data_IF_506010563390
#
_entry.id   IF_506010563390
#
_cell.length_a   1.000
_cell.length_b   1.000
_cell.length_c   1.000
_cell.angle_alpha   90.00
_cell.angle_beta   90.00
_cell.angle_gamma   90.00
#
_symmetry.space_group_name_H-M   'P 1'
#
loop_
_entity.id
_entity.type
_entity.pdbx_description
1 polymer ?
#
# COMPACT_ATOMS: atom_id res chain seq x y z
N UNK A 1 30.77 -1.57 5.74
CA UNK A 1 29.72 -3.15 4.96
C UNK A 1 31.35 -3.97 4.73
N UNK A 2 32.43 -3.52 3.99
CA UNK A 2 33.77 -4.38 3.95
C UNK A 2 34.82 -4.18 5.44
N UNK A 3 34.54 -3.38 5.80
CA UNK A 3 34.98 -3.33 7.88
C UNK A 3 34.19 -4.56 8.66
N UNK A 4 33.45 -4.63 7.64
CA UNK A 4 32.44 -5.37 9.32
C UNK A 4 31.45 -6.70 8.40
N UNK A 5 32.00 -6.84 7.34
CA UNK A 5 31.38 -7.90 6.73
C UNK A 5 32.27 -8.84 6.03
N UNK A 6 33.65 -8.29 5.40
CA UNK A 6 34.63 -8.38 4.74
C UNK A 6 34.36 -8.92 3.23
N UNK A 7 34.43 -9.74 2.24
CA UNK A 7 34.45 -10.32 1.03
C UNK A 7 32.87 -10.56 0.83
N UNK A 8 32.18 -11.21 2.06
CA UNK A 8 30.37 -11.52 2.06
C UNK A 8 29.91 -10.19 1.83
N UNK A 9 30.59 -8.44 2.21
CA UNK A 9 29.64 -7.90 2.30
C UNK A 9 29.80 -7.57 0.92
N UNK A 10 30.52 -7.79 0.06
CA UNK A 10 30.82 -7.28 -1.34
C UNK A 10 30.03 -8.10 -2.22
N UNK A 11 29.15 -9.44 -1.30
CA UNK A 11 28.37 -10.74 -2.57
C UNK A 11 26.93 -9.40 -2.44
N UNK A 12 26.52 -8.93 -3.24
CA UNK A 12 25.29 -8.55 -3.95
C UNK A 12 24.63 -9.85 -4.23
N UNK A 13 23.79 -10.32 -3.28
CA UNK A 13 22.48 -10.92 -3.60
C UNK A 13 21.36 -10.59 -3.98
N UNK A 14 20.75 -10.81 -5.08
CA UNK A 14 20.08 -9.79 -5.52
C UNK A 14 18.34 -10.40 -4.85
N UNK A 15 18.51 -11.28 -3.91
CA UNK A 15 17.61 -11.96 -2.94
C UNK A 15 16.89 -10.44 -2.00
N UNK A 16 15.99 -9.79 -1.97
CA UNK A 16 15.69 -9.34 -1.18
C UNK A 16 15.54 -9.95 0.31
N UNK A 17 16.71 -9.79 1.29
CA UNK A 17 16.53 -10.31 2.31
C UNK A 17 15.56 -9.55 3.02
N UNK A 18 14.64 -10.52 3.16
CA UNK A 18 13.51 -10.14 3.63
C UNK A 18 13.43 -10.03 5.34
N UNK A 19 13.92 -8.82 5.24
CA UNK A 19 13.83 -8.63 6.73
C UNK A 19 12.20 -8.62 7.59
N UNK A 20 12.60 -9.11 8.42
CA UNK A 20 11.53 -9.76 9.07
C UNK A 20 10.65 -7.88 9.58
N UNK A 21 9.34 -8.14 9.94
CA UNK A 21 8.70 -6.93 10.11
C UNK A 21 9.42 -6.33 11.35
N UNK A 22 9.67 -7.26 12.49
CA UNK A 22 10.05 -6.92 13.55
C UNK A 22 11.63 -6.29 13.18
N UNK A 23 12.67 -6.71 12.66
CA UNK A 23 14.29 -6.22 12.31
C UNK A 23 13.64 -4.79 11.49
N UNK A 24 12.81 -4.78 10.78
CA UNK A 24 12.79 -3.31 10.28
C UNK A 24 12.01 -2.03 11.66
N UNK A 25 10.64 -2.65 12.18
CA UNK A 25 10.14 -1.47 13.42
C UNK A 25 11.50 -1.33 14.14
N UNK A 26 12.66 -2.51 14.39
CA UNK A 26 13.50 -2.18 15.79
C UNK A 26 14.64 -1.01 14.87
N UNK A 27 14.82 -1.19 13.77
CA UNK A 27 16.03 -0.12 13.07
C UNK A 27 15.15 1.45 12.98
N UNK A 28 14.11 1.19 12.75
CA UNK A 28 13.34 2.78 12.72
C UNK A 28 13.29 3.18 13.95
N UNK A 29 12.95 2.37 15.30
CA UNK A 29 13.04 2.93 16.57
C UNK A 29 14.44 3.13 16.57
N UNK A 30 14.95 2.23 16.88
CA UNK A 30 16.21 2.81 17.37
C UNK A 30 17.00 4.15 16.64
N UNK A 31 16.66 4.65 15.63
CA UNK A 31 16.46 5.64 14.67
C UNK A 31 16.39 6.78 14.90
N UNK A 32 14.93 6.65 15.52
CA UNK A 32 13.98 7.78 16.10
C UNK A 32 14.35 8.08 17.73
N UNK A 33 14.63 7.12 18.22
CA UNK A 33 15.38 7.36 19.75
C UNK A 33 16.56 8.00 19.56
N UNK A 34 17.20 8.14 19.10
CA UNK A 34 18.48 8.50 18.52
C UNK A 34 19.92 7.58 19.39
N UNK A 35 19.88 6.57 19.16
CA UNK A 35 20.27 5.83 19.99
C UNK A 35 21.51 5.21 18.27
N UNK A 36 21.68 6.14 17.88
CA UNK A 36 22.56 6.00 16.87
C UNK A 36 22.70 6.86 15.47
N UNK A 37 23.47 6.79 14.50
CA UNK A 37 23.66 7.55 13.24
C UNK A 37 22.76 6.49 12.28
N UNK A 38 22.49 7.25 11.52
CA UNK A 38 21.83 6.26 10.52
C UNK A 38 22.75 5.24 9.93
N UNK A 39 24.11 5.62 9.84
CA UNK A 39 25.21 4.26 9.36
C UNK A 39 25.54 3.76 10.46
N UNK A 40 25.52 3.65 11.86
CA UNK A 40 26.06 3.07 12.84
C UNK A 40 24.55 1.91 12.93
N UNK A 41 23.03 2.40 12.50
CA UNK A 41 21.96 1.61 12.68
C UNK A 41 21.93 0.83 11.67
N UNK A 42 22.49 0.99 10.41
CA UNK A 42 22.93 -0.12 9.22
C UNK A 42 23.50 -1.15 9.85
N UNK A 43 24.84 -0.58 10.08
CA UNK A 43 26.16 -1.80 10.52
C UNK A 43 24.80 -2.76 11.29
N UNK A 44 24.15 -2.25 12.23
CA UNK A 44 24.13 -3.26 13.88
C UNK A 44 22.76 -3.83 12.97
N UNK A 45 21.90 -3.59 11.91
CA UNK A 45 20.75 -4.25 11.33
C UNK A 45 21.17 -5.31 9.95
N UNK A 46 22.40 -4.83 9.26
CA UNK A 46 23.09 -5.78 8.29
C UNK A 46 22.83 -4.71 7.39
N UNK A 47 21.95 -3.43 6.98
CA UNK A 47 20.88 -2.75 6.22
C UNK A 47 22.16 -1.98 5.01
N UNK A 48 22.05 -2.72 4.03
CA UNK A 48 23.46 -2.11 2.94
C UNK A 48 23.27 -1.08 2.38
N UNK A 49 22.06 -0.50 2.34
CA UNK A 49 21.82 1.15 1.52
C UNK A 49 20.79 1.82 2.76
N UNK A 50 21.36 3.23 2.36
CA UNK A 50 21.09 4.68 3.12
C UNK A 50 19.71 4.58 2.92
N UNK A 51 18.85 4.72 1.44
CA UNK A 51 17.93 4.43 0.98
C UNK A 51 16.90 3.84 1.16
N UNK A 52 17.07 2.51 1.75
CA UNK A 52 16.26 1.31 2.48
C UNK A 52 16.30 2.04 3.56
N UNK A 53 17.00 2.42 4.58
CA UNK A 53 16.59 2.60 5.99
C UNK A 53 15.54 3.68 5.92
N UNK A 54 16.05 4.45 4.85
CA UNK A 54 15.13 6.14 4.91
C UNK A 54 13.88 6.16 4.24
N UNK A 55 13.21 4.61 3.86
CA UNK A 55 12.75 4.57 3.21
C UNK A 55 11.58 3.98 4.32
N UNK A 56 12.30 3.23 4.99
CA UNK A 56 11.14 2.46 6.15
C UNK A 56 10.77 3.17 7.62
N UNK A 57 11.42 4.14 7.44
CA UNK A 57 11.64 5.48 8.79
C UNK A 57 10.31 6.02 7.78
N UNK A 58 10.66 6.92 6.70
CA UNK A 58 9.39 7.73 5.94
C UNK A 58 8.25 6.82 5.77
N UNK A 59 8.44 5.48 5.96
CA UNK A 59 7.12 4.59 6.20
C UNK A 59 6.32 4.54 6.84
N UNK A 60 7.58 4.52 8.53
CA UNK A 60 6.56 4.51 9.55
C UNK A 60 6.29 5.83 10.09
N UNK A 61 7.22 6.92 9.62
CA UNK A 61 6.53 8.17 9.98
C UNK A 61 5.26 8.82 9.05
N UNK A 62 4.98 8.04 7.90
CA UNK A 62 4.23 8.08 6.99
C UNK A 62 2.77 7.17 7.16
N UNK A 63 2.99 6.07 8.43
CA UNK A 63 1.95 5.30 8.76
C UNK A 63 0.99 6.36 10.09
N UNK A 64 1.84 7.48 10.93
CA UNK A 64 1.45 7.69 11.52
C UNK A 64 0.59 9.19 11.46
N UNK A 65 0.97 9.32 9.74
CA UNK A 65 0.40 10.42 8.89
C UNK A 65 -1.08 9.54 8.26
N UNK A 66 -0.88 8.05 8.00
CA UNK A 66 -2.06 7.46 7.09
C UNK A 66 -3.22 7.61 8.37
N UNK A 67 -3.06 7.34 9.48
CA UNK A 67 -4.42 8.44 10.10
C UNK A 67 -5.29 9.24 9.39
N UNK A 68 -4.70 9.86 8.54
CA UNK A 68 -5.18 10.88 8.37
C UNK A 68 -5.33 10.83 6.52
N UNK A 69 -5.08 10.49 6.04
CA UNK A 69 -5.35 9.80 4.33
C UNK A 69 -6.28 9.49 4.11
N UNK A 70 -7.43 9.25 4.71
CA UNK A 70 -8.73 8.76 4.46
C UNK A 70 -8.89 9.91 3.17
N UNK A 71 -8.15 10.38 2.24
CA UNK A 71 -8.54 11.40 1.15
C UNK A 71 -6.91 11.49 0.10
N UNK A 72 -7.19 10.62 -0.98
CA UNK A 72 -6.54 10.16 -1.71
C UNK A 72 -6.16 9.47 -2.97
N UNK A 73 -7.81 9.14 -3.37
CA UNK A 73 -7.65 8.86 -4.75
C UNK A 73 -8.39 7.51 -4.84
N UNK A 74 -8.52 6.82 -4.36
CA UNK A 74 -9.67 5.33 -4.70
C UNK A 74 -10.96 5.62 -4.04
N UNK A 75 -11.96 6.08 -4.46
CA UNK A 75 -13.30 5.69 -4.03
C UNK A 75 -13.53 4.19 -4.59
N UNK A 76 -13.02 3.10 -3.29
CA UNK A 76 -13.54 2.27 -3.42
C UNK A 76 -15.03 1.88 -4.01
N UNK A 77 -15.14 2.13 -4.86
CA UNK A 77 -16.77 1.64 -5.69
C UNK A 77 -17.16 0.41 -4.70
N UNK A 78 -18.12 0.74 -3.40
CA UNK A 78 -18.84 -0.07 -3.08
C UNK A 78 -19.60 -1.31 -4.21
N UNK A 79 -18.70 -2.49 -4.16
CA UNK A 79 -19.30 -3.18 -5.15
C UNK A 79 -20.67 -3.01 -5.43
N UNK A 80 -21.17 -2.78 -6.64
CA UNK A 80 -22.15 -2.50 -7.15
C UNK A 80 -22.95 -3.86 -6.99
N UNK A 81 -24.16 -3.28 -6.40
CA UNK A 81 -25.54 -4.71 -6.35
C UNK A 81 -25.23 -5.21 -7.59
N UNK A 82 -24.82 -6.81 -7.33
CA UNK A 82 -24.95 -7.95 -8.53
C UNK A 82 -26.81 -8.20 -8.61
N UNK A 83 -27.07 -7.30 -9.53
CA UNK A 83 -28.25 -8.04 -10.28
C UNK A 83 -28.24 -9.04 -11.50
N UNK A 84 -29.00 -9.70 -10.76
CA UNK A 84 -29.75 -10.48 -11.84
C UNK A 84 -29.43 -11.17 -13.06
N UNK A 85 -29.55 -11.64 -13.89
CA UNK A 85 -28.91 -11.57 -15.39
C UNK A 85 -30.80 -11.12 -16.17
N UNK A 86 -31.77 -12.25 -15.68
CA UNK A 86 -33.34 -11.47 -15.68
C UNK A 86 -33.49 -10.25 -15.70
N UNK A 87 -33.36 -10.36 -14.56
CA UNK A 87 -33.66 -8.24 -14.18
C UNK A 87 -32.15 -7.46 -14.82
N UNK A 88 -31.10 -7.54 -15.50
CA UNK A 88 -30.79 -6.79 -16.22
C UNK A 88 -31.42 -7.14 -17.54
N UNK A 89 -31.85 -8.17 -18.06
CA UNK A 89 -32.34 -7.83 -19.54
C UNK A 89 -33.74 -7.18 -19.31
N UNK A 90 -34.34 -7.46 -18.09
CA UNK A 90 -35.56 -7.00 -18.31
C UNK A 90 -35.43 -5.32 -18.33
N UNK A 91 -34.23 -4.63 -17.74
CA UNK A 91 -34.38 -3.22 -17.24
C UNK A 91 -33.47 -2.49 -18.97
N UNK A 92 -32.99 -3.20 -20.01
CA UNK A 92 -32.37 -3.01 -20.45
C UNK A 92 -33.77 -3.00 -22.05
N UNK A 93 -34.59 -3.54 -21.85
CA UNK A 93 -35.31 -3.99 -23.03
C UNK A 93 -36.29 -2.87 -22.51
N UNK A 94 -36.51 -2.71 -21.03
CA UNK A 94 -37.52 -1.31 -20.21
C UNK A 94 -36.94 -0.17 -21.08
N UNK A 95 -35.35 0.13 -20.92
CA UNK A 95 -34.81 1.62 -21.73
C UNK A 95 -34.79 1.86 -22.79
N UNK A 96 -35.00 0.60 -23.60
CA UNK A 96 -34.80 0.44 -25.09
C UNK A 96 -36.45 0.83 -25.62
N UNK A 97 -37.36 0.19 -25.24
CA UNK A 97 -38.86 0.89 -24.99
C UNK A 97 -39.15 2.16 -25.16
N UNK A 98 -39.05 2.59 -23.46
CA UNK A 98 -39.24 4.62 -23.41
C UNK A 98 -38.04 5.18 -23.64
N UNK A 99 -37.40 5.03 -25.03
CA UNK A 99 -36.32 5.73 -25.62
C UNK A 99 -35.11 6.19 -24.81
N UNK A 100 -34.49 5.55 -23.91
CA UNK A 100 -33.18 5.75 -22.98
C UNK A 100 -33.10 6.44 -22.21
N UNK A 101 -34.68 6.97 -21.35
CA UNK A 101 -34.90 7.50 -20.08
C UNK A 101 -34.13 6.56 -18.93
N UNK A 102 -32.68 7.01 -18.99
CA UNK A 102 -32.20 5.92 -17.76
C UNK A 102 -32.83 6.82 -16.44
N UNK A 103 -33.29 8.01 -16.02
CA UNK A 103 -33.59 8.55 -15.13
C UNK A 103 -34.79 7.75 -14.55
N UNK A 104 -36.03 7.63 -15.14
CA UNK A 104 -37.31 6.77 -15.20
C UNK A 104 -37.18 5.23 -14.88
N UNK A 105 -35.55 4.49 -15.46
CA UNK A 105 -35.25 3.39 -14.87
C UNK A 105 -34.38 2.72 -13.78
N UNK A 106 -33.90 4.14 -13.30
CA UNK A 106 -33.12 4.15 -12.36
C UNK A 106 -34.50 4.03 -11.09
N UNK A 107 -35.03 5.03 -10.97
CA UNK A 107 -36.22 5.09 -9.99
C UNK A 107 -37.55 3.84 -10.39
N UNK A 108 -37.74 3.44 -11.01
CA UNK A 108 -38.38 2.05 -11.07
C UNK A 108 -37.82 0.97 -10.86
N UNK A 109 -36.24 0.74 -10.93
CA UNK A 109 -35.84 -0.27 -10.47
C UNK A 109 -34.90 0.18 -8.89
N UNK A 110 -34.61 1.13 -8.62
CA UNK A 110 -33.81 1.57 -7.32
C UNK A 110 -32.34 0.99 -7.65
N UNK A 111 -32.22 1.25 -8.53
CA UNK A 111 -30.34 0.94 -9.07
C UNK A 111 -29.54 2.25 -8.95
#
# INVERSE_FOLDING_TARGET
MYQSLGADGLKTSPKLSAYSAETKLNAVCDYLTGKGTLREIQKKYGIPSDKQLRNWIMKYNGRENQKTSFTGGNRIMAKGRKTSYKKQVEMVTYCIEYGMDYTQAAEKYQV
#
